data_IF_158452263699
#
_entry.id   IF_158452263699
#
_cell.length_a   1.000
_cell.length_b   1.000
_cell.length_c   1.000
_cell.angle_alpha   90.00
_cell.angle_beta   90.00
_cell.angle_gamma   90.00
#
_symmetry.space_group_name_H-M   'P 1'
#
loop_
_entity.id
_entity.type
_entity.pdbx_description
1 polymer ?
#
# COMPACT_ATOMS: atom_id res chain seq x y z
N UNK A 1 4.12 26.79 9.07
CA UNK A 1 3.29 25.77 8.20
C UNK A 1 3.67 24.31 9.19
N UNK A 2 2.63 23.75 9.23
CA UNK A 2 2.84 22.16 9.86
C UNK A 2 2.65 20.95 8.94
N UNK A 3 3.76 20.35 9.55
CA UNK A 3 3.77 19.16 8.81
C UNK A 3 3.84 17.55 9.78
N UNK A 4 3.20 16.57 8.93
CA UNK A 4 3.12 15.51 9.78
C UNK A 4 3.88 14.16 8.46
N UNK A 5 4.32 13.66 9.62
CA UNK A 5 4.68 11.90 9.15
C UNK A 5 3.68 10.68 9.47
N UNK A 6 3.82 9.90 8.41
CA UNK A 6 3.40 8.42 9.06
C UNK A 6 4.34 7.55 8.27
N UNK A 7 4.32 6.65 9.17
CA UNK A 7 5.09 5.16 8.73
C UNK A 7 3.98 3.91 8.68
N UNK A 8 3.35 3.32 7.76
CA UNK A 8 2.73 2.00 7.63
C UNK A 8 3.49 1.27 7.03
N UNK A 9 2.99 -0.31 8.09
CA UNK A 9 3.63 -1.54 7.33
C UNK A 9 2.47 -2.40 7.33
N UNK A 10 3.13 -3.39 6.18
CA UNK A 10 1.31 -4.29 5.78
C UNK A 10 2.06 -5.65 5.96
N UNK A 11 1.62 -7.25 5.61
CA UNK A 11 2.20 -8.24 5.87
C UNK A 11 1.09 -9.03 5.11
N UNK A 12 1.11 -9.55 3.91
CA UNK A 12 0.17 -10.87 3.46
C UNK A 12 0.93 -11.90 3.34
N UNK A 13 -0.07 -12.91 3.47
CA UNK A 13 0.59 -14.54 3.04
C UNK A 13 0.61 -14.53 1.72
N UNK A 14 1.31 -15.53 0.86
CA UNK A 14 1.34 -15.75 -0.48
C UNK A 14 0.47 -17.32 -0.73
N UNK A 15 -0.40 -17.68 -1.65
CA UNK A 15 -1.13 -18.76 -1.52
C UNK A 15 -1.11 -19.24 -3.45
N UNK A 16 -0.68 -20.17 -3.59
CA UNK A 16 -0.86 -20.25 -5.23
C UNK A 16 -2.60 -20.03 -5.45
N UNK A 17 -2.46 -20.05 -7.02
CA UNK A 17 -3.74 -19.99 -7.71
C UNK A 17 -4.81 -18.12 -7.29
N UNK A 18 -3.51 -17.45 -6.56
CA UNK A 18 -4.58 -16.14 -6.21
C UNK A 18 -3.71 -15.47 -7.25
N UNK A 19 -4.73 -14.03 -7.23
CA UNK A 19 -3.75 -12.99 -8.08
C UNK A 19 -3.34 -12.41 -7.45
N UNK A 20 -2.06 -11.82 -7.73
CA UNK A 20 -1.03 -10.53 -7.28
C UNK A 20 -1.06 -9.56 -7.40
N UNK A 21 -1.75 -8.68 -6.33
CA UNK A 21 -1.88 -7.21 -7.27
C UNK A 21 -0.82 -6.69 -5.87
N UNK A 22 -0.44 -5.81 -6.47
CA UNK A 22 0.91 -4.74 -5.54
C UNK A 22 0.79 -3.51 -6.02
N UNK A 23 0.33 -2.59 -6.19
CA UNK A 23 0.36 -0.98 -5.96
C UNK A 23 -0.94 -0.51 -6.81
N UNK A 24 -1.83 -1.30 -7.23
CA UNK A 24 -3.43 -0.94 -7.67
C UNK A 24 -2.68 -1.83 -8.75
N UNK A 25 -1.84 -2.67 -9.32
CA UNK A 25 -1.89 -3.44 -10.65
C UNK A 25 -1.29 -4.81 -10.30
N UNK A 26 -2.42 -5.63 -11.30
CA UNK A 26 -2.04 -6.95 -11.63
C UNK A 26 -0.72 -7.90 -11.57
N UNK A 27 -0.15 -8.41 -10.65
CA UNK A 27 1.69 -8.71 -11.00
C UNK A 27 1.40 -10.14 -11.85
N UNK A 28 1.43 -10.77 -12.89
CA UNK A 28 1.34 -12.34 -13.40
C UNK A 28 2.65 -13.01 -12.40
N UNK A 29 2.17 -14.04 -11.63
CA UNK A 29 2.26 -14.56 -10.70
C UNK A 29 2.11 -15.95 -10.25
N UNK A 30 2.59 -17.42 -10.23
CA UNK A 30 1.74 -18.27 -10.29
C UNK A 30 1.08 -18.00 -8.50
N UNK A 31 1.61 -17.45 -7.41
CA UNK A 31 0.70 -17.17 -6.19
C UNK A 31 0.31 -15.34 -5.87
N UNK A 32 -0.41 -15.36 -5.36
CA UNK A 32 -1.09 -14.20 -4.97
C UNK A 32 -1.17 -13.84 -3.27
N UNK A 33 -2.18 -12.84 -2.90
CA UNK A 33 -1.85 -12.38 -1.62
C UNK A 33 -3.16 -12.59 -0.86
N UNK A 34 -3.48 -13.66 0.10
CA UNK A 34 -4.74 -13.90 0.89
C UNK A 34 -4.90 -12.58 1.56
N UNK A 35 -6.48 -12.14 1.48
CA UNK A 35 -6.64 -11.33 2.64
C UNK A 35 -8.00 -11.05 1.84
N UNK A 36 -8.62 -10.15 2.95
CA UNK A 36 -10.37 -9.90 2.78
C UNK A 36 -10.66 -9.21 1.70
N UNK A 37 -9.88 -7.96 1.41
CA UNK A 37 -10.10 -7.64 -0.53
C UNK A 37 -9.34 -8.29 -1.50
N UNK A 38 -8.92 -7.02 -2.41
CA UNK A 38 -7.80 -7.76 -3.03
C UNK A 38 -6.47 -8.50 -2.34
N UNK A 39 -6.10 -7.88 -1.14
CA UNK A 39 -5.18 -7.79 -0.62
C UNK A 39 -3.41 -7.48 -0.82
N UNK A 40 -3.67 -6.09 -1.50
CA UNK A 40 -2.81 -5.19 -1.97
C UNK A 40 -1.66 -4.36 -1.00
N UNK A 41 -0.68 -5.37 -0.24
CA UNK A 41 -0.02 -5.05 0.79
C UNK A 41 0.53 -3.62 1.27
N UNK A 42 0.78 -3.06 -0.72
CA UNK A 42 1.50 -1.44 -0.79
C UNK A 42 0.41 -0.47 -0.46
N UNK A 43 -0.50 -0.94 -1.34
CA UNK A 43 -1.56 0.32 -0.86
C UNK A 43 -1.90 0.29 0.36
N UNK A 44 -2.20 -1.00 1.15
CA UNK A 44 -2.99 -0.92 2.83
C UNK A 44 -1.44 -0.28 3.37
N UNK A 45 0.08 -0.49 3.32
CA UNK A 45 0.96 0.40 4.15
C UNK A 45 0.66 1.89 3.89
N UNK A 46 0.42 2.60 2.11
CA UNK A 46 0.19 3.69 2.17
C UNK A 46 -0.62 4.54 3.13
N UNK A 47 -1.96 3.86 3.40
CA UNK A 47 -3.12 3.75 3.63
C UNK A 47 -2.94 4.01 5.16
N UNK A 48 -2.23 3.14 5.83
CA UNK A 48 -1.63 3.26 7.14
C UNK A 48 -1.00 4.26 7.31
N UNK A 49 -0.28 4.24 6.54
CA UNK A 49 1.03 5.97 6.68
C UNK A 49 0.23 7.03 6.76
N UNK A 50 -1.14 7.00 6.07
CA UNK A 50 -1.60 8.07 6.08
C UNK A 50 -2.79 8.73 7.08
N UNK A 51 -3.32 7.65 7.75
CA UNK A 51 -4.14 7.27 8.85
C UNK A 51 -3.26 8.04 9.88
N UNK A 52 -2.48 7.03 10.05
CA UNK A 52 -1.01 7.32 11.12
C UNK A 52 -0.48 8.67 11.17
N UNK A 53 -0.10 9.31 10.45
CA UNK A 53 0.47 10.96 10.35
C UNK A 53 -0.50 11.88 10.94
N UNK A 54 -2.04 11.35 11.34
CA UNK A 54 -2.61 12.33 11.45
C UNK A 54 -3.61 11.48 12.99
N UNK A 55 -2.62 10.77 13.29
CA UNK A 55 -3.53 9.69 14.81
C UNK A 55 -4.84 9.39 14.63
N UNK A 56 -5.00 8.74 13.41
CA UNK A 56 -6.59 8.63 12.72
C UNK A 56 -6.78 6.56 13.09
N UNK A 57 -5.61 6.57 13.52
CA UNK A 57 -5.96 4.68 13.58
C UNK A 57 -5.22 4.10 12.66
N UNK A 58 -5.50 3.08 11.92
CA UNK A 58 -5.06 2.26 10.92
C UNK A 58 -6.69 2.17 9.59
N UNK A 59 -6.48 1.20 8.77
CA UNK A 59 -7.53 0.69 7.90
C UNK A 59 -8.42 -0.09 8.62
N UNK A 60 -8.13 -1.35 9.40
CA UNK A 60 -9.36 -1.96 10.16
C UNK A 60 -9.88 -1.11 10.70
N UNK A 61 -9.56 0.05 11.11
CA UNK A 61 -10.60 1.18 12.09
C UNK A 61 -11.45 1.40 11.12
N UNK A 62 -11.32 1.83 10.20
CA UNK A 62 -12.23 2.70 8.86
C UNK A 62 -12.58 1.72 7.72
N UNK A 63 -11.80 0.14 7.80
CA UNK A 63 -12.08 -0.51 7.01
C UNK A 63 -12.61 -1.71 7.66
N UNK A 64 -13.58 -2.12 8.52
CA UNK A 64 -12.98 -3.53 9.55
C UNK A 64 -13.34 -4.36 8.36
N UNK A 65 -12.12 -5.65 8.44
CA UNK A 65 -13.05 -6.82 8.02
C UNK A 65 -14.04 -8.25 7.94
N UNK A 66 -14.67 -7.01 9.27
CA UNK A 66 -15.75 -7.80 9.73
C UNK A 66 -17.24 -7.12 8.66
N UNK A 67 -17.04 -6.64 8.01
CA UNK A 67 -18.23 -5.83 7.33
C UNK A 67 -18.09 -6.63 5.71
N UNK A 68 -19.14 -6.81 5.23
CA UNK A 68 -19.17 -7.19 3.86
C UNK A 68 -18.83 -6.56 2.99
N UNK A 69 -19.17 -5.30 3.25
CA UNK A 69 -19.35 -3.69 1.77
C UNK A 69 -17.78 -3.98 1.60
N UNK A 70 -16.98 -4.38 2.56
CA UNK A 70 -15.14 -4.55 2.08
C UNK A 70 -14.64 -5.92 1.87
N UNK A 71 -15.47 -6.85 1.15
CA UNK A 71 -15.08 -8.17 0.67
C UNK A 71 -14.85 -8.11 -0.58
N UNK A 72 -13.52 -8.78 -0.94
CA UNK A 72 -12.85 -8.50 -2.39
C UNK A 72 -12.81 -7.32 -3.12
N UNK A 73 -12.66 -5.92 -2.12
CA UNK A 73 -12.74 -4.76 -2.49
C UNK A 73 -11.84 -4.71 -3.17
N UNK A 74 -11.48 -3.47 -4.44
CA UNK A 74 -10.28 -3.22 -4.64
C UNK A 74 -9.75 -2.43 -3.98
N UNK A 75 -8.20 -2.57 -3.34
CA UNK A 75 -8.03 -1.39 -2.44
C UNK A 75 -7.51 -0.31 -3.17
N UNK A 76 -7.42 0.20 -4.25
CA UNK A 76 -7.17 1.72 -4.87
C UNK A 76 -8.16 2.43 -4.36
N UNK A 77 -9.46 1.79 -4.27
CA UNK A 77 -11.05 2.22 -3.43
C UNK A 77 -10.42 2.94 -1.85
N UNK A 78 -9.69 1.84 -0.85
CA UNK A 78 -9.35 2.01 -0.03
C UNK A 78 -8.19 3.46 -0.18
N UNK A 79 -7.57 3.13 -0.80
CA UNK A 79 -6.60 4.38 -1.13
C UNK A 79 -7.21 5.62 -1.28
N UNK A 80 -8.51 5.74 -2.23
CA UNK A 80 -9.05 7.23 -2.40
C UNK A 80 -10.09 7.56 -1.21
N UNK A 81 -10.20 6.78 -0.65
CA UNK A 81 -11.27 6.83 0.63
C UNK A 81 -10.54 7.22 1.82
N UNK A 82 -9.39 7.05 1.92
CA UNK A 82 -8.14 7.33 3.27
C UNK A 82 -7.78 8.97 2.39
N UNK A 83 -7.61 8.81 1.48
CA UNK A 83 -6.96 10.38 1.05
C UNK A 83 -7.85 10.79 0.73
N UNK A 84 -9.33 11.29 0.92
CA UNK A 84 -10.62 12.01 1.08
C UNK A 84 -10.52 12.37 2.27
N UNK A 85 -10.14 11.41 3.20
CA UNK A 85 -10.22 11.87 4.91
C UNK A 85 -9.07 12.10 5.20
N UNK A 86 -7.81 12.47 5.05
CA UNK A 86 -6.71 13.17 4.80
C UNK A 86 -6.84 14.71 4.47
N UNK A 87 -8.04 14.85 3.46
CA UNK A 87 -8.29 15.83 2.75
C UNK A 87 -9.05 16.91 3.87
N UNK A 88 -10.21 15.91 4.37
CA UNK A 88 -10.97 16.67 5.41
C UNK A 88 -10.53 16.87 6.12
N UNK A 89 -9.75 16.46 6.99
CA UNK A 89 -8.72 16.97 8.12
C UNK A 89 -8.00 18.18 7.81
N UNK A 90 -7.45 18.91 6.24
CA UNK A 90 -7.10 20.15 6.17
C UNK A 90 -5.72 19.66 5.89
N UNK A 91 -4.93 18.42 5.08
CA UNK A 91 -3.94 17.85 5.21
C UNK A 91 -4.06 17.87 3.56
N UNK A 92 -2.84 17.84 3.02
CA UNK A 92 -2.53 17.62 1.57
C UNK A 92 -0.98 16.37 1.90
N UNK A 93 -1.14 15.83 0.61
CA UNK A 93 0.41 14.76 0.53
C UNK A 93 1.40 15.68 0.06
N UNK A 94 2.62 15.46 0.35
CA UNK A 94 3.91 16.19 -0.05
C UNK A 94 4.21 15.39 -0.93
N UNK A 95 4.81 13.76 -0.57
CA UNK A 95 5.43 12.71 -0.91
C UNK A 95 5.19 11.00 -0.50
N UNK A 96 5.23 10.19 -1.23
CA UNK A 96 5.50 9.26 -0.77
C UNK A 96 6.53 8.26 -1.02
N UNK A 97 6.92 7.42 0.28
CA UNK A 97 8.19 6.73 -0.04
C UNK A 97 7.83 5.09 0.36
N UNK A 98 7.81 4.76 -0.33
CA UNK A 98 7.68 2.43 0.24
C UNK A 98 8.89 1.59 -0.52
N UNK A 99 8.94 0.69 0.39
CA UNK A 99 9.71 -0.58 -0.26
C UNK A 99 8.80 -1.74 0.31
N UNK A 100 9.05 -2.70 -1.09
CA UNK A 100 8.40 -3.94 -0.90
C UNK A 100 9.52 -4.72 -0.40
N UNK A 101 9.13 -6.10 0.47
CA UNK A 101 10.07 -6.65 0.38
C UNK A 101 9.53 -8.13 -0.01
N UNK A 102 9.95 -8.89 -1.09
CA UNK A 102 9.50 -9.58 -1.47
C UNK A 102 10.69 -10.60 -1.86
N UNK A 103 10.50 -11.50 -2.07
CA UNK A 103 11.92 -12.67 -3.27
C UNK A 103 11.41 -12.74 -4.79
N UNK A 104 9.80 -13.52 -5.10
CA UNK A 104 9.55 -13.14 -6.30
C UNK A 104 8.33 -12.54 -6.49
N UNK A 105 8.09 -12.30 -7.62
CA UNK A 105 8.17 -12.15 -8.81
C UNK A 105 9.47 -10.67 -8.86
N UNK A 106 10.11 -10.54 -9.51
CA UNK A 106 10.71 -9.35 -9.87
C UNK A 106 10.41 -8.16 -10.35
N UNK A 107 9.47 -7.07 -9.73
CA UNK A 107 8.50 -6.34 -9.63
C UNK A 107 9.32 -4.80 -10.59
N UNK A 108 10.79 -4.84 -10.28
CA UNK A 108 11.56 -3.56 -11.25
C UNK A 108 10.04 -3.14 -12.49
N UNK A 109 9.73 -3.59 -13.44
CA UNK A 109 9.34 -3.89 -14.67
C UNK A 109 7.80 -3.17 -14.35
N UNK A 110 7.58 -3.54 -12.99
CA UNK A 110 5.77 -2.82 -12.85
C UNK A 110 6.05 -1.57 -11.98
N UNK A 111 7.23 -0.98 -11.66
CA UNK A 111 7.13 0.05 -10.92
C UNK A 111 7.05 1.34 -11.24
N UNK A 112 6.72 1.86 -12.39
CA UNK A 112 6.64 2.46 -12.78
C UNK A 112 5.30 2.56 -12.97
N UNK A 113 4.19 1.96 -13.55
CA UNK A 113 2.79 2.25 -13.61
C UNK A 113 2.55 1.55 -11.93
N UNK A 114 2.92 1.30 -11.05
CA UNK A 114 2.72 1.50 -9.56
C UNK A 114 2.54 2.74 -9.04
N UNK A 115 3.23 3.60 -9.19
CA UNK A 115 3.48 5.37 -8.97
C UNK A 115 2.69 5.60 -9.96
N UNK A 116 2.42 5.54 -11.28
CA UNK A 116 1.69 6.35 -11.93
C UNK A 116 0.25 6.31 -11.53
N UNK A 117 -0.34 4.94 -11.07
CA UNK A 117 -1.48 4.28 -10.39
C UNK A 117 -1.31 4.99 -8.97
N UNK A 118 -0.98 5.45 -8.38
CA UNK A 118 -0.80 5.70 -7.24
C UNK A 118 -0.68 7.32 -6.86
N UNK A 119 -0.04 7.92 -8.18
CA UNK A 119 -0.43 9.23 -7.57
C UNK A 119 -1.24 9.88 -8.59
N UNK A 120 -1.69 9.06 -9.71
CA UNK A 120 -3.24 9.42 -9.89
C UNK A 120 -4.75 9.61 -9.37
N UNK A 121 -4.60 8.63 -7.99
CA UNK A 121 -5.55 8.21 -7.26
C UNK A 121 -5.55 9.38 -6.12
N UNK A 122 -4.26 9.64 -5.57
CA UNK A 122 -3.76 10.54 -4.62
C UNK A 122 -3.46 11.60 -4.99
N UNK A 123 -3.67 12.55 -6.46
CA UNK A 123 -3.42 13.41 -6.08
C UNK A 123 -2.02 14.10 -6.84
N UNK A 124 -1.21 13.61 -7.03
CA UNK A 124 -0.07 13.79 -6.90
C UNK A 124 1.16 14.00 -8.57
N UNK A 125 2.35 14.01 -8.42
CA UNK A 125 3.17 13.76 -9.50
C UNK A 125 3.98 12.51 -9.62
N UNK A 126 4.05 11.99 -10.80
CA UNK A 126 5.00 10.63 -10.66
C UNK A 126 6.59 10.68 -9.41
N UNK A 127 6.80 12.03 -9.62
CA UNK A 127 7.98 12.08 -8.59
C UNK A 127 7.94 12.19 -7.44
N UNK A 128 6.38 12.53 -7.35
CA UNK A 128 6.36 12.66 -5.53
C UNK A 128 5.96 11.11 -5.15
N UNK A 129 6.28 9.97 -5.36
CA UNK A 129 5.81 8.90 -5.72
C UNK A 129 6.91 8.05 -5.97
N UNK A 130 7.71 6.93 -4.59
CA UNK A 130 8.69 6.52 -4.81
C UNK A 130 8.14 4.70 -4.24
N UNK A 131 8.55 3.81 -5.29
CA UNK A 131 8.39 2.72 -4.80
C UNK A 131 9.43 1.57 -5.24
N UNK A 132 10.27 1.26 -4.37
CA UNK A 132 11.47 0.43 -3.89
C UNK A 132 10.99 -1.10 -3.80
N UNK A 133 12.23 -1.88 -4.24
CA UNK A 133 12.15 -3.32 -3.57
C UNK A 133 13.22 -3.99 -2.97
N UNK A 134 13.25 -4.61 -2.46
CA UNK A 134 14.42 -5.44 -2.23
C UNK A 134 14.17 -7.25 -1.42
N UNK A 135 14.80 -8.24 -1.70
CA UNK A 135 14.52 -9.20 -1.08
C UNK A 135 14.96 -9.70 0.59
N UNK A 136 15.16 -10.52 0.78
CA UNK A 136 14.95 -10.80 2.67
C UNK A 136 16.54 -11.84 2.36
N UNK A 137 17.18 -11.83 1.07
CA UNK A 137 18.41 -13.04 1.01
C UNK A 137 18.00 -14.56 1.27
N UNK A 138 16.88 -14.80 0.55
CA UNK A 138 16.20 -15.92 1.49
C UNK A 138 16.08 -16.04 3.09
N UNK A 139 16.18 -15.04 3.17
CA UNK A 139 15.26 -15.31 4.96
C UNK A 139 14.38 -15.00 5.64
N UNK A 140 13.84 -15.74 6.55
CA UNK A 140 12.52 -15.42 6.97
C UNK A 140 11.27 -15.86 6.30
N UNK A 141 10.02 -15.58 6.38
CA UNK A 141 8.95 -16.03 5.88
C UNK A 141 8.90 -15.52 4.40
N UNK A 142 9.52 -14.27 4.30
CA UNK A 142 9.90 -13.78 2.87
C UNK A 142 10.51 -14.50 1.60
N UNK A 143 11.74 -14.54 2.58
CA UNK A 143 12.85 -15.53 1.50
C UNK A 143 12.54 -16.85 1.29
N UNK A 144 11.32 -17.36 2.23
CA UNK A 144 10.67 -18.57 1.75
C UNK A 144 9.81 -18.41 0.98
N UNK A 145 9.02 -17.33 -0.05
CA UNK A 145 8.04 -16.88 -0.49
C UNK A 145 6.34 -17.34 0.41
N UNK A 146 6.04 -17.55 1.53
CA UNK A 146 5.33 -18.01 2.55
C UNK A 146 4.28 -16.45 2.27
N UNK A 147 5.24 -15.12 2.02
CA UNK A 147 4.78 -14.09 2.61
C UNK A 147 5.20 -12.82 1.57
N UNK A 148 4.73 -11.87 1.73
CA UNK A 148 5.36 -10.44 1.61
C UNK A 148 5.19 -9.47 2.38
N UNK A 149 5.54 -8.31 2.16
CA UNK A 149 5.62 -6.94 3.43
C UNK A 149 5.95 -5.59 2.59
N UNK A 150 5.24 -4.92 3.13
CA UNK A 150 5.21 -3.33 2.59
C UNK A 150 5.72 -2.53 3.89
N UNK A 151 6.52 -1.99 3.37
CA UNK A 151 6.82 -0.11 4.34
C UNK A 151 6.45 1.23 3.12
N UNK A 152 5.69 2.08 4.06
CA UNK A 152 5.64 3.17 3.39
C UNK A 152 5.44 4.39 4.14
N UNK A 153 6.42 5.20 4.24
CA UNK A 153 5.83 6.82 4.99
C UNK A 153 5.48 7.52 3.74
N UNK A 154 4.85 8.59 4.45
CA UNK A 154 3.85 9.35 3.93
C UNK A 154 4.21 11.20 4.49
N UNK A 155 4.49 11.69 3.89
CA UNK A 155 5.21 13.36 4.29
C UNK A 155 3.51 14.29 4.26
N UNK A 156 2.79 14.56 5.00
CA UNK A 156 1.80 15.31 4.93
C UNK A 156 2.25 16.99 5.01
N UNK A 157 1.30 17.90 4.57
CA UNK A 157 1.54 19.62 5.09
C UNK A 157 0.14 19.91 5.12
N UNK A 158 -0.37 20.80 6.29
CA UNK A 158 -1.37 21.13 6.66
C UNK A 158 -1.92 22.37 4.89
N UNK A 159 -3.05 22.56 4.82
CA UNK A 159 -3.52 23.29 3.91
C UNK A 159 -3.97 24.42 4.19
#
# INVERSE_FOLDING_TARGET
MSYRIGLGVDFHQLAEGKKLWVGGIEIPHYKGSLGHSDADVLLHAICDAMLGALSLGDIGVHFPNTSAEFKDIDSKILLERTFALIRKEGYAIVNIDSTLCLEVPKIKPYVLQMRETIAHIVGLTVNDVSVKATTTEQMGFAGREEGLMAYATVLLKKM
#
